data_IF_076262381743
#
_entry.id   IF_076262381743
#
_cell.length_a   1.000
_cell.length_b   1.000
_cell.length_c   1.000
_cell.angle_alpha   90.00
_cell.angle_beta   90.00
_cell.angle_gamma   90.00
#
_symmetry.space_group_name_H-M   'P 1'
#
loop_
_entity.id
_entity.type
_entity.pdbx_description
1 polymer ?
#
# COMPACT_ATOMS: atom_id res chain seq x y z
N UNK A 1 8.30 -24.20 -18.43
CA UNK A 1 7.08 -23.25 -18.63
C UNK A 1 6.79 -22.26 -17.32
N UNK A 2 7.68 -20.87 -17.14
CA UNK A 2 7.82 -20.65 -15.87
C UNK A 2 6.68 -19.74 -15.82
N UNK A 3 5.68 -20.27 -14.82
CA UNK A 3 4.35 -20.22 -14.54
C UNK A 3 4.58 -18.31 -14.13
N UNK A 4 4.82 -16.90 -14.86
CA UNK A 4 3.91 -16.06 -14.25
C UNK A 4 2.70 -15.70 -13.55
N UNK A 5 2.63 -16.27 -12.02
CA UNK A 5 2.02 -16.04 -11.78
C UNK A 5 1.02 -14.75 -11.24
N UNK A 6 -0.37 -14.64 -11.62
CA UNK A 6 -1.06 -13.20 -11.94
C UNK A 6 -1.09 -12.21 -11.00
N UNK A 7 -0.83 -11.12 -11.17
CA UNK A 7 -0.35 -10.02 -10.30
C UNK A 7 -2.22 -9.16 -10.00
N UNK A 8 -2.33 -9.70 -8.92
CA UNK A 8 -4.08 -9.26 -8.63
C UNK A 8 -3.68 -8.13 -7.60
N UNK A 9 -2.53 -7.26 -7.09
CA UNK A 9 -2.36 -6.06 -6.73
C UNK A 9 -1.12 -5.42 -7.01
N UNK A 10 -0.94 -4.76 -7.16
CA UNK A 10 -0.09 -3.62 -7.59
C UNK A 10 -0.11 -2.15 -7.37
N UNK A 11 0.87 -1.70 -6.78
CA UNK A 11 0.66 -0.10 -6.05
C UNK A 11 2.66 0.21 -7.08
N UNK A 12 2.06 1.65 -7.02
CA UNK A 12 3.02 2.28 -7.84
C UNK A 12 3.58 3.31 -7.25
N UNK A 13 4.60 3.93 -6.38
CA UNK A 13 4.99 5.34 -6.02
C UNK A 13 3.76 5.86 -5.06
N UNK A 14 2.80 4.22 -4.06
CA UNK A 14 2.27 4.87 -3.79
C UNK A 14 1.96 5.55 -2.15
N UNK A 15 1.82 6.95 -2.57
CA UNK A 15 1.86 7.87 -1.94
C UNK A 15 0.40 8.50 -0.82
N UNK A 16 0.76 8.93 0.37
CA UNK A 16 -0.74 9.77 1.20
C UNK A 16 -0.34 10.60 1.98
N UNK A 17 -0.80 11.47 2.31
CA UNK A 17 -0.49 12.62 2.90
C UNK A 17 -2.17 12.99 3.51
N UNK A 18 -1.89 13.31 5.15
CA UNK A 18 -2.91 14.13 5.51
C UNK A 18 -2.90 15.18 6.36
N UNK A 19 -3.60 16.31 6.41
CA UNK A 19 -3.86 17.19 7.18
C UNK A 19 -4.03 18.30 6.16
N UNK A 20 -4.21 19.39 6.33
CA UNK A 20 -4.25 20.58 5.60
C UNK A 20 -3.28 21.63 5.88
N UNK A 21 -2.55 21.16 6.88
CA UNK A 21 -1.40 21.90 7.31
C UNK A 21 -0.09 21.51 8.07
N UNK A 22 0.19 20.85 9.17
CA UNK A 22 0.83 19.99 9.67
C UNK A 22 0.89 18.52 9.07
N UNK A 23 0.94 18.56 7.73
CA UNK A 23 1.29 17.33 6.88
C UNK A 23 1.97 15.81 7.68
N UNK A 24 1.08 15.05 7.71
CA UNK A 24 1.64 13.92 7.55
C UNK A 24 1.59 12.89 6.78
N UNK A 25 2.90 12.53 5.94
CA UNK A 25 3.10 11.52 4.94
C UNK A 25 3.18 10.14 5.73
N UNK A 26 1.92 9.24 5.86
CA UNK A 26 1.43 8.35 6.27
C UNK A 26 1.92 7.14 5.12
N UNK A 27 2.00 7.17 4.09
CA UNK A 27 3.06 6.65 2.64
C UNK A 27 3.40 7.41 2.09
N UNK A 28 4.83 6.87 1.29
CA UNK A 28 5.87 7.60 0.46
C UNK A 28 6.42 6.81 0.24
N UNK A 29 6.25 6.94 -1.65
CA UNK A 29 5.99 6.21 -2.78
C UNK A 29 6.34 4.55 -2.42
N UNK A 30 5.27 4.18 -2.16
CA UNK A 30 5.24 2.55 -1.55
C UNK A 30 4.85 1.64 -3.02
N UNK A 31 6.00 1.06 -3.37
CA UNK A 31 5.89 -0.49 -4.25
C UNK A 31 5.51 -1.25 -3.87
N UNK A 32 4.47 -2.47 -4.02
CA UNK A 32 4.20 -3.59 -3.67
C UNK A 32 3.39 -4.54 -4.41
N UNK A 33 4.29 -5.53 -4.54
CA UNK A 33 2.73 -6.32 -6.02
C UNK A 33 2.68 -7.66 -5.13
N UNK A 34 1.63 -8.31 -5.26
CA UNK A 34 0.81 -9.50 -4.67
C UNK A 34 0.30 -10.31 -5.80
N UNK A 35 1.03 -11.40 -5.85
CA UNK A 35 0.19 -12.28 -6.57
C UNK A 35 -1.07 -13.49 -6.33
N UNK A 36 -1.15 -13.88 -7.16
CA UNK A 36 -2.21 -14.94 -6.90
C UNK A 36 -1.87 -16.30 -6.02
N UNK A 37 -2.21 -16.37 -4.82
CA UNK A 37 -1.78 -17.30 -3.81
C UNK A 37 -1.37 -16.99 -3.27
N UNK A 38 -0.60 -15.60 -3.13
CA UNK A 38 0.45 -15.04 -2.05
C UNK A 38 0.26 -14.97 -1.02
N UNK A 39 0.35 -15.22 0.34
CA UNK A 39 0.50 -15.06 1.42
C UNK A 39 1.14 -13.56 2.04
N UNK A 40 0.97 -12.99 2.40
CA UNK A 40 1.87 -11.57 2.57
C UNK A 40 1.45 -10.88 3.91
N UNK A 41 2.25 -10.70 5.17
CA UNK A 41 1.90 -9.90 5.80
C UNK A 41 3.02 -8.28 6.12
N UNK A 42 2.22 -7.66 6.56
CA UNK A 42 2.61 -5.64 6.84
C UNK A 42 3.04 -5.51 8.71
N UNK A 43 4.11 -5.67 8.46
CA UNK A 43 4.39 -5.27 9.94
C UNK A 43 5.07 -4.26 9.80
N UNK A 44 5.22 -3.45 11.49
CA UNK A 44 5.67 -2.63 11.46
C UNK A 44 5.16 -1.41 13.10
N UNK A 45 5.97 -0.41 13.54
CA UNK A 45 5.16 0.14 15.11
C UNK A 45 4.27 0.37 14.79
N UNK A 46 3.08 1.13 15.73
CA UNK A 46 2.41 1.99 15.56
C UNK A 46 2.26 3.44 15.31
N UNK A 47 1.66 3.58 14.07
CA UNK A 47 2.15 4.74 13.06
C UNK A 47 2.13 4.93 12.16
N UNK A 48 3.09 3.72 11.94
CA UNK A 48 3.47 3.13 10.41
C UNK A 48 3.15 3.23 8.88
N UNK A 49 1.84 3.98 8.98
CA UNK A 49 1.01 3.90 7.94
C UNK A 49 0.41 2.70 7.24
N UNK A 50 0.65 1.32 7.87
CA UNK A 50 -0.50 -0.02 7.61
C UNK A 50 -1.49 -0.40 7.40
N UNK A 51 -2.46 0.08 7.90
CA UNK A 51 -4.04 0.90 8.07
C UNK A 51 -3.77 1.45 6.72
N UNK A 52 -3.23 2.57 6.92
CA UNK A 52 -3.57 3.15 5.72
C UNK A 52 -3.03 2.81 4.06
N UNK A 53 -2.10 1.61 4.17
CA UNK A 53 -1.79 1.00 2.60
C UNK A 53 -2.98 0.22 2.41
N UNK A 54 -3.32 -0.62 4.02
CA UNK A 54 -4.78 -1.61 3.33
C UNK A 54 -5.55 -1.30 3.00
N UNK A 55 -6.32 0.42 3.43
CA UNK A 55 -7.48 1.33 2.76
C UNK A 55 -7.46 1.42 1.27
N UNK A 56 -5.84 1.91 1.46
CA UNK A 56 -5.40 2.30 0.01
C UNK A 56 -5.54 1.41 -0.86
N UNK A 57 -4.92 0.18 -0.69
CA UNK A 57 -5.03 -1.08 -1.54
C UNK A 57 -6.71 -1.41 -1.93
N UNK A 58 -7.65 -1.61 -0.55
CA UNK A 58 -9.01 -1.79 -0.31
C UNK A 58 -9.77 -1.24 -1.33
N UNK A 59 -9.37 0.57 -1.70
CA UNK A 59 -10.25 1.28 -2.65
C UNK A 59 -11.07 2.43 -1.37
N UNK A 60 -10.58 2.23 -0.09
CA UNK A 60 -11.24 2.72 0.40
C UNK A 60 -11.00 3.97 0.70
N UNK A 61 -9.66 4.26 0.59
CA UNK A 61 -8.71 5.80 0.21
C UNK A 61 -8.38 6.12 -0.98
N UNK A 62 -8.04 7.43 -1.25
CA UNK A 62 -7.25 7.82 -2.71
C UNK A 62 -6.26 8.28 -1.96
N UNK A 63 -4.89 8.08 -2.68
CA UNK A 63 -3.40 8.84 -3.33
C UNK A 63 -3.97 10.14 -2.44
N UNK A 64 -2.74 10.64 -3.11
CA UNK A 64 -2.18 12.10 -2.41
C UNK A 64 -1.25 12.45 -3.50
#
# INVERSE_FOLDING_TARGET
MTTTTEIIVETRELTKVYGDGAEVRALDGVNLVVRQGEFLAVMGPSGSGKSTLLNMIGALDRPT
#
